data_IF_424085371084
#
_entry.id   IF_424085371084
#
_cell.length_a   1.000
_cell.length_b   1.000
_cell.length_c   1.000
_cell.angle_alpha   90.00
_cell.angle_beta   90.00
_cell.angle_gamma   90.00
#
_symmetry.space_group_name_H-M   'P 1'
#
loop_
_entity.id
_entity.type
_entity.pdbx_description
1 polymer ?
2 non-polymer ?
3 non-polymer ?
4 water ?
#
# COMPACT_ATOMS: atom_id res chain seq x y z
N UNK A 38 30.56 4.58 -5.88
CA UNK A 38 29.23 4.86 -6.40
C UNK A 38 28.19 4.88 -5.29
N UNK A 39 27.20 5.77 -5.41
CA UNK A 39 26.15 5.91 -4.43
C UNK A 39 24.82 5.40 -5.01
N UNK A 40 23.96 4.83 -4.18
CA UNK A 40 22.69 4.29 -4.68
C UNK A 40 21.79 5.40 -5.21
N UNK A 41 20.75 5.07 -5.98
CA UNK A 41 19.83 6.10 -6.45
C UNK A 41 19.26 6.91 -5.30
N UNK A 42 18.97 8.19 -5.58
CA UNK A 42 18.56 9.12 -4.52
C UNK A 42 17.31 8.63 -3.82
N UNK A 43 16.34 8.10 -4.58
CA UNK A 43 15.12 7.61 -3.98
C UNK A 43 15.36 6.45 -3.03
N UNK A 44 16.36 5.60 -3.32
CA UNK A 44 16.69 4.50 -2.43
C UNK A 44 17.45 4.99 -1.21
N UNK A 45 18.34 5.98 -1.40
CA UNK A 45 18.99 6.63 -0.26
C UNK A 45 17.96 7.13 0.74
N UNK A 46 16.87 7.72 0.24
CA UNK A 46 15.84 8.26 1.10
C UNK A 46 15.04 7.16 1.79
N UNK A 47 14.40 6.30 0.99
CA UNK A 47 13.44 5.36 1.55
C UNK A 47 14.13 4.33 2.45
N UNK A 48 15.28 3.81 2.04
CA UNK A 48 15.91 2.71 2.76
C UNK A 48 17.03 3.16 3.71
N UNK A 49 17.51 4.39 3.60
CA UNK A 49 18.63 4.82 4.40
C UNK A 49 18.34 5.95 5.37
N UNK A 50 17.47 6.87 4.97
CA UNK A 50 17.28 8.10 5.73
C UNK A 50 16.39 7.89 6.94
N UNK A 51 16.67 8.64 8.00
CA UNK A 51 15.75 8.73 9.13
C UNK A 51 14.53 9.57 8.83
N UNK A 52 14.59 10.43 7.81
CA UNK A 52 13.40 11.17 7.39
C UNK A 52 12.31 10.22 6.93
N UNK A 53 12.67 9.26 6.07
CA UNK A 53 11.69 8.28 5.62
C UNK A 53 11.24 7.37 6.76
N UNK A 54 12.11 7.13 7.73
CA UNK A 54 11.72 6.32 8.88
C UNK A 54 10.67 7.04 9.71
N UNK A 55 10.94 8.30 10.06
CA UNK A 55 9.95 9.11 10.78
C UNK A 55 8.68 9.27 9.97
N UNK A 56 8.80 9.36 8.63
CA UNK A 56 7.62 9.47 7.78
C UNK A 56 6.75 8.21 7.89
N UNK A 57 7.38 7.05 7.99
CA UNK A 57 6.62 5.80 8.11
C UNK A 57 6.02 5.64 9.51
N UNK A 58 6.82 5.94 10.55
CA UNK A 58 6.32 5.83 11.92
C UNK A 58 5.11 6.75 12.16
N UNK A 59 5.12 7.93 11.52
CA UNK A 59 3.98 8.84 11.65
C UNK A 59 2.71 8.23 11.08
N UNK A 60 2.81 7.58 9.93
CA UNK A 60 1.64 7.00 9.29
C UNK A 60 1.04 5.89 10.17
N UNK A 61 1.84 5.09 10.79
CA UNK A 61 1.32 4.03 11.60
C UNK A 61 0.77 4.47 12.90
N UNK A 62 1.32 5.52 13.42
CA UNK A 62 0.84 6.09 14.62
C UNK A 62 -0.53 6.61 14.35
N UNK A 63 -0.72 7.32 13.26
CA UNK A 63 -2.07 7.79 12.93
C UNK A 63 -3.01 6.61 12.69
N UNK A 64 -2.52 5.53 12.08
CA UNK A 64 -3.37 4.38 11.82
C UNK A 64 -3.79 3.70 13.12
N UNK A 65 -2.85 3.53 14.06
CA UNK A 65 -3.18 2.90 15.34
C UNK A 65 -4.19 3.73 16.12
N UNK A 66 -4.06 5.05 16.08
CA UNK A 66 -5.01 5.91 16.79
C UNK A 66 -6.37 5.89 16.12
N UNK A 67 -6.40 5.83 14.78
CA UNK A 67 -7.67 5.79 14.07
C UNK A 67 -8.40 4.48 14.32
N UNK A 68 -7.67 3.37 14.30
CA UNK A 68 -8.30 2.07 14.54
C UNK A 68 -8.84 1.98 15.96
N UNK A 69 -8.09 2.48 16.94
CA UNK A 69 -8.54 2.44 18.33
C UNK A 69 -9.86 3.19 18.50
N UNK A 70 -10.00 4.35 17.85
CA UNK A 70 -11.26 5.08 17.93
C UNK A 70 -12.40 4.33 17.27
N UNK A 71 -12.12 3.57 16.22
CA UNK A 71 -13.14 2.79 15.55
C UNK A 71 -13.45 1.48 16.26
N UNK A 72 -12.54 1.01 17.12
CA UNK A 72 -12.86 -0.14 17.96
C UNK A 72 -13.84 0.24 19.07
N UNK A 73 -13.65 1.41 19.67
CA UNK A 73 -14.57 1.88 20.70
C UNK A 73 -15.94 2.21 20.12
N UNK A 74 -15.96 2.79 18.92
CA UNK A 74 -17.20 3.16 18.24
C UNK A 74 -17.10 2.65 16.81
N UNK A 75 -17.85 1.59 16.49
CA UNK A 75 -17.84 1.07 15.13
C UNK A 75 -18.54 2.04 14.19
N UNK A 76 -17.97 2.31 13.02
CA UNK A 76 -18.57 3.24 12.08
C UNK A 76 -19.65 2.55 11.24
N UNK A 77 -20.31 3.35 10.40
CA UNK A 77 -21.28 2.82 9.46
C UNK A 77 -20.65 2.47 8.12
N UNK A 78 -19.74 3.32 7.64
CA UNK A 78 -19.01 3.06 6.40
C UNK A 78 -17.67 2.42 6.70
N UNK A 79 -17.32 1.41 5.91
CA UNK A 79 -15.95 0.92 5.89
C UNK A 79 -15.11 1.83 4.99
N UNK A 80 -13.81 1.54 4.90
CA UNK A 80 -12.90 2.37 4.12
C UNK A 80 -12.69 1.81 2.72
N UNK A 81 -13.47 0.83 2.31
CA UNK A 81 -13.40 0.24 0.97
C UNK A 81 -14.57 0.75 0.15
N UNK A 82 -14.28 1.29 -1.04
CA UNK A 82 -15.32 1.84 -1.89
C UNK A 82 -16.26 0.77 -2.38
N UNK A 83 -17.54 1.12 -2.49
CA UNK A 83 -18.51 0.21 -3.08
C UNK A 83 -18.32 0.11 -4.59
N UNK A 84 -18.78 -0.99 -5.16
CA UNK A 84 -18.67 -1.19 -6.59
C UNK A 84 -19.58 -0.20 -7.33
N UNK A 85 -19.05 0.38 -8.41
CA UNK A 85 -19.76 1.39 -9.16
C UNK A 85 -19.60 2.79 -8.63
N UNK A 86 -18.97 2.97 -7.47
CA UNK A 86 -18.73 4.29 -6.91
C UNK A 86 -17.48 4.88 -7.55
N UNK A 87 -17.64 5.94 -8.33
CA UNK A 87 -16.52 6.58 -8.97
C UNK A 87 -15.85 7.62 -8.08
N UNK A 88 -14.68 8.08 -8.52
CA UNK A 88 -13.98 9.14 -7.82
C UNK A 88 -14.76 10.45 -7.85
N UNK A 89 -15.71 10.58 -8.77
CA UNK A 89 -16.56 11.77 -8.79
C UNK A 89 -17.49 11.80 -7.59
N UNK A 90 -18.18 10.69 -7.31
CA UNK A 90 -19.13 10.60 -6.22
C UNK A 90 -18.81 9.35 -5.41
N UNK A 91 -17.93 9.47 -4.41
CA UNK A 91 -17.50 8.29 -3.65
C UNK A 91 -18.55 7.81 -2.66
N UNK A 92 -18.66 6.49 -2.54
CA UNK A 92 -19.50 5.84 -1.55
C UNK A 92 -18.82 4.53 -1.15
N UNK A 93 -19.07 4.09 0.08
CA UNK A 93 -18.31 3.01 0.68
C UNK A 93 -19.21 1.82 1.00
N UNK A 94 -18.60 0.64 1.02
CA UNK A 94 -19.29 -0.57 1.49
C UNK A 94 -19.61 -0.40 2.96
N UNK A 95 -20.85 -0.64 3.39
CA UNK A 95 -21.18 -0.47 4.81
C UNK A 95 -20.40 -1.44 5.70
N UNK A 96 -20.29 -1.06 6.97
CA UNK A 96 -19.55 -1.84 7.96
C UNK A 96 -20.38 -2.97 8.54
N UNK A 97 -21.63 -2.71 8.91
CA UNK A 97 -22.48 -3.73 9.47
C UNK A 97 -21.92 -4.29 10.77
N UNK A 98 -22.17 -5.58 11.00
CA UNK A 98 -21.67 -6.30 12.15
C UNK A 98 -20.51 -7.23 11.79
N UNK A 99 -19.84 -6.97 10.67
CA UNK A 99 -18.75 -7.83 10.23
C UNK A 99 -17.52 -7.62 11.11
N UNK A 100 -16.65 -8.63 11.20
CA UNK A 100 -15.44 -8.49 12.03
C UNK A 100 -14.56 -7.35 11.54
N UNK A 101 -14.01 -6.61 12.50
CA UNK A 101 -13.15 -5.48 12.16
C UNK A 101 -11.82 -5.98 11.60
N UNK A 102 -11.33 -5.30 10.57
CA UNK A 102 -10.09 -5.70 9.93
C UNK A 102 -9.40 -4.46 9.36
N UNK A 103 -8.14 -4.66 8.96
CA UNK A 103 -7.37 -3.62 8.30
C UNK A 103 -6.60 -4.24 7.14
N UNK A 104 -6.71 -3.62 5.97
CA UNK A 104 -6.08 -4.13 4.75
C UNK A 104 -4.76 -3.41 4.54
N UNK A 105 -3.74 -4.17 4.12
CA UNK A 105 -2.43 -3.60 3.84
C UNK A 105 -1.87 -4.19 2.56
N UNK A 106 -1.32 -3.31 1.72
CA UNK A 106 -0.39 -3.78 0.70
C UNK A 106 0.89 -4.26 1.39
N UNK A 107 1.62 -5.13 0.70
CA UNK A 107 2.82 -5.72 1.29
C UNK A 107 4.05 -4.92 0.90
N UNK A 108 4.35 -4.89 -0.40
CA UNK A 108 5.62 -4.34 -0.87
C UNK A 108 5.68 -2.84 -0.66
N UNK A 109 6.67 -2.40 0.14
CA UNK A 109 6.93 -0.99 0.44
C UNK A 109 5.79 -0.31 1.19
N UNK A 110 4.88 -1.10 1.76
CA UNK A 110 3.86 -0.60 2.66
C UNK A 110 4.08 -1.11 4.08
N UNK A 111 4.16 -2.43 4.25
CA UNK A 111 4.54 -3.02 5.52
C UNK A 111 5.88 -3.74 5.45
N UNK A 112 6.35 -4.11 4.26
CA UNK A 112 7.58 -4.86 4.10
C UNK A 112 8.49 -4.16 3.11
N UNK A 113 9.76 -3.97 3.49
CA UNK A 113 10.75 -3.39 2.61
C UNK A 113 11.45 -4.51 1.84
N UNK A 114 11.47 -4.38 0.51
CA UNK A 114 12.16 -5.34 -0.35
C UNK A 114 13.60 -4.86 -0.57
N UNK A 115 14.37 -4.92 0.52
CA UNK A 115 15.74 -4.41 0.50
C UNK A 115 16.58 -5.22 -0.48
N UNK A 116 16.43 -6.54 -0.46
CA UNK A 116 17.28 -7.39 -1.29
C UNK A 116 17.12 -7.11 -2.77
N UNK A 117 15.87 -6.96 -3.23
CA UNK A 117 15.63 -6.73 -4.65
C UNK A 117 16.11 -5.36 -5.08
N UNK A 118 15.81 -4.32 -4.28
CA UNK A 118 16.22 -2.97 -4.66
C UNK A 118 17.72 -2.80 -4.59
N UNK A 119 18.40 -3.58 -3.74
CA UNK A 119 19.86 -3.63 -3.79
C UNK A 119 20.33 -4.16 -5.13
N UNK A 120 19.66 -5.20 -5.65
CA UNK A 120 19.99 -5.72 -6.97
C UNK A 120 19.67 -4.68 -8.05
N UNK A 121 18.57 -3.95 -7.88
CA UNK A 121 18.22 -2.93 -8.85
C UNK A 121 19.24 -1.80 -8.87
N UNK A 122 19.77 -1.45 -7.70
CA UNK A 122 20.77 -0.39 -7.63
C UNK A 122 22.10 -0.84 -8.23
N UNK A 123 22.45 -2.11 -8.04
CA UNK A 123 23.70 -2.62 -8.60
C UNK A 123 23.60 -2.77 -10.11
N UNK A 124 22.43 -3.15 -10.62
CA UNK A 124 22.27 -3.48 -12.02
C UNK A 124 21.75 -2.32 -12.86
N UNK A 125 20.82 -1.52 -12.32
CA UNK A 125 20.08 -0.56 -13.10
C UNK A 125 18.82 -1.12 -13.72
N UNK A 126 18.71 -2.44 -13.86
CA UNK A 126 17.51 -3.09 -14.36
C UNK A 126 16.49 -3.18 -13.22
N UNK A 127 15.84 -2.04 -12.96
CA UNK A 127 14.80 -2.04 -11.95
C UNK A 127 13.54 -2.77 -12.41
N UNK A 128 13.09 -2.48 -13.63
CA UNK A 128 11.92 -3.14 -14.21
C UNK A 128 12.39 -4.42 -14.88
N UNK A 129 12.18 -5.55 -14.20
CA UNK A 129 12.55 -6.86 -14.73
C UNK A 129 11.55 -7.86 -14.19
N UNK A 130 10.71 -8.40 -15.07
CA UNK A 130 9.67 -9.34 -14.64
C UNK A 130 10.27 -10.68 -14.23
N UNK A 131 11.33 -11.11 -14.93
CA UNK A 131 11.96 -12.38 -14.58
C UNK A 131 12.69 -12.30 -13.25
N UNK A 132 13.36 -11.17 -12.99
CA UNK A 132 14.10 -11.02 -11.74
C UNK A 132 13.16 -10.86 -10.55
N UNK A 133 12.04 -10.15 -10.75
CA UNK A 133 11.09 -9.98 -9.65
C UNK A 133 10.37 -11.27 -9.32
N UNK A 134 10.11 -12.12 -10.32
CA UNK A 134 9.49 -13.42 -10.06
C UNK A 134 10.41 -14.28 -9.20
N UNK A 135 11.73 -14.21 -9.45
CA UNK A 135 12.68 -14.92 -8.61
C UNK A 135 12.72 -14.32 -7.21
N UNK A 136 12.59 -13.00 -7.11
CA UNK A 136 12.59 -12.36 -5.79
C UNK A 136 11.37 -12.76 -4.98
N UNK A 137 10.23 -12.96 -5.64
CA UNK A 137 9.04 -13.41 -4.93
C UNK A 137 9.22 -14.81 -4.37
N UNK A 138 10.08 -15.61 -4.99
CA UNK A 138 10.28 -16.99 -4.56
C UNK A 138 11.44 -17.16 -3.60
N UNK A 139 12.45 -16.30 -3.66
CA UNK A 139 13.69 -16.50 -2.91
C UNK A 139 14.09 -15.30 -2.05
N UNK A 140 13.20 -14.34 -1.85
CA UNK A 140 13.58 -13.12 -1.16
C UNK A 140 13.25 -13.04 0.31
N UNK A 141 12.80 -14.14 0.93
CA UNK A 141 12.41 -14.12 2.33
C UNK A 141 13.58 -13.82 3.26
N UNK A 142 14.82 -13.99 2.79
CA UNK A 142 15.98 -13.74 3.62
C UNK A 142 16.41 -12.28 3.64
N UNK A 143 15.96 -11.48 2.67
CA UNK A 143 16.41 -10.11 2.52
C UNK A 143 15.24 -9.13 2.57
N UNK A 144 14.33 -9.33 3.51
CA UNK A 144 13.21 -8.42 3.71
C UNK A 144 13.29 -7.85 5.13
N UNK A 145 12.80 -6.63 5.27
CA UNK A 145 12.75 -5.91 6.53
C UNK A 145 11.37 -5.30 6.70
N UNK A 146 10.95 -5.05 7.94
CA UNK A 146 9.69 -4.34 8.14
C UNK A 146 9.84 -2.85 7.87
N UNK A 147 8.80 -2.25 7.31
CA UNK A 147 8.73 -0.79 7.31
C UNK A 147 8.78 -0.32 8.75
N UNK A 148 9.55 0.73 9.10
CA UNK A 148 9.66 1.16 10.50
C UNK A 148 8.32 1.27 11.21
N UNK A 149 8.13 0.46 12.25
CA UNK A 149 6.90 0.45 13.01
C UNK A 149 5.82 -0.48 12.49
N UNK A 150 6.03 -1.10 11.33
CA UNK A 150 5.00 -1.99 10.78
C UNK A 150 4.88 -3.27 11.59
N UNK A 151 5.98 -3.79 12.13
CA UNK A 151 5.90 -4.96 12.99
C UNK A 151 5.25 -4.62 14.32
N UNK A 152 5.49 -3.41 14.83
CA UNK A 152 4.90 -3.01 16.10
C UNK A 152 3.40 -2.77 15.97
N UNK A 153 2.96 -2.18 14.86
CA UNK A 153 1.54 -1.92 14.68
C UNK A 153 0.76 -3.20 14.39
N UNK A 154 1.38 -4.17 13.71
CA UNK A 154 0.67 -5.42 13.40
C UNK A 154 0.38 -6.17 14.69
N UNK A 155 1.31 -6.16 15.65
CA UNK A 155 1.02 -6.77 16.94
C UNK A 155 -0.05 -6.00 17.69
N UNK A 156 0.00 -4.66 17.63
CA UNK A 156 -0.99 -3.86 18.33
C UNK A 156 -2.38 -4.06 17.75
N UNK A 157 -2.47 -4.22 16.43
CA UNK A 157 -3.77 -4.43 15.80
C UNK A 157 -4.39 -5.75 16.25
N UNK A 158 -3.57 -6.78 16.47
CA UNK A 158 -4.09 -8.07 16.88
C UNK A 158 -4.34 -8.14 18.38
N UNK A 159 -3.57 -7.40 19.18
CA UNK A 159 -3.90 -7.25 20.60
C UNK A 159 -5.16 -6.43 20.79
N UNK A 160 -5.58 -5.67 19.79
CA UNK A 160 -6.82 -4.91 19.80
C UNK A 160 -8.01 -5.69 19.28
N UNK A 161 -7.79 -6.90 18.77
CA UNK A 161 -8.86 -7.69 18.20
C UNK A 161 -9.15 -7.42 16.74
N UNK A 162 -8.27 -6.73 16.03
CA UNK A 162 -8.46 -6.38 14.63
C UNK A 162 -7.68 -7.36 13.78
N UNK A 163 -8.33 -7.91 12.75
CA UNK A 163 -7.68 -8.84 11.84
C UNK A 163 -6.85 -8.09 10.82
N UNK A 164 -5.64 -8.58 10.57
CA UNK A 164 -4.72 -7.98 9.61
C UNK A 164 -4.81 -8.75 8.30
N UNK A 165 -5.26 -8.07 7.26
CA UNK A 165 -5.43 -8.67 5.93
C UNK A 165 -4.44 -8.03 4.98
N UNK A 166 -3.78 -8.86 4.17
CA UNK A 166 -2.81 -8.39 3.17
C UNK A 166 -3.41 -8.56 1.78
N UNK A 167 -3.38 -7.48 1.00
CA UNK A 167 -3.82 -7.50 -0.39
C UNK A 167 -2.66 -7.00 -1.25
N UNK A 168 -1.92 -7.94 -1.85
CA UNK A 168 -0.70 -7.62 -2.57
C UNK A 168 -0.79 -8.12 -4.00
N UNK A 169 -0.02 -7.48 -4.88
CA UNK A 169 0.06 -7.89 -6.27
C UNK A 169 1.16 -8.91 -6.51
N UNK A 170 1.72 -9.48 -5.46
CA UNK A 170 2.55 -10.67 -5.61
C UNK A 170 1.69 -11.81 -6.17
N UNK A 171 2.36 -12.75 -6.84
CA UNK A 171 1.64 -13.79 -7.56
C UNK A 171 1.04 -14.82 -6.61
N UNK A 172 -0.13 -15.34 -6.99
CA UNK A 172 -0.75 -16.39 -6.18
C UNK A 172 0.09 -17.66 -6.18
N UNK A 173 0.82 -17.92 -7.27
CA UNK A 173 1.70 -19.08 -7.32
C UNK A 173 2.85 -19.02 -6.35
N UNK A 174 3.25 -17.83 -5.93
CA UNK A 174 4.31 -17.64 -4.95
C UNK A 174 3.74 -17.29 -3.57
N UNK A 175 2.58 -17.86 -3.22
CA UNK A 175 1.92 -17.52 -1.97
C UNK A 175 2.72 -18.01 -0.77
N UNK A 176 3.26 -19.23 -0.84
CA UNK A 176 3.98 -19.78 0.31
C UNK A 176 5.28 -19.02 0.60
N UNK A 177 6.16 -18.76 -0.38
CA UNK A 177 7.33 -17.92 -0.06
C UNK A 177 6.96 -16.51 0.36
N UNK A 178 5.82 -15.99 -0.10
CA UNK A 178 5.35 -14.69 0.38
C UNK A 178 4.95 -14.75 1.84
N UNK A 179 4.29 -15.85 2.25
CA UNK A 179 3.92 -16.03 3.65
C UNK A 179 5.17 -16.08 4.52
N UNK A 180 6.21 -16.77 4.06
CA UNK A 180 7.44 -16.86 4.82
C UNK A 180 8.15 -15.51 4.89
N UNK A 181 8.14 -14.76 3.78
CA UNK A 181 8.74 -13.43 3.79
C UNK A 181 8.01 -12.49 4.74
N UNK A 182 6.67 -12.54 4.73
CA UNK A 182 5.89 -11.72 5.66
C UNK A 182 6.21 -12.10 7.10
N UNK A 183 6.33 -13.40 7.36
CA UNK A 183 6.68 -13.85 8.71
C UNK A 183 8.08 -13.41 9.10
N UNK A 184 9.03 -13.51 8.17
CA UNK A 184 10.41 -13.11 8.46
C UNK A 184 10.53 -11.61 8.69
N UNK A 185 9.60 -10.82 8.17
CA UNK A 185 9.58 -9.38 8.42
C UNK A 185 8.96 -9.01 9.75
N UNK A 186 8.58 -10.00 10.57
CA UNK A 186 7.95 -9.73 11.85
C UNK A 186 6.52 -9.25 11.73
N UNK A 187 5.83 -9.60 10.65
CA UNK A 187 4.48 -9.12 10.38
C UNK A 187 3.39 -10.15 10.68
N UNK A 188 3.74 -11.23 11.39
CA UNK A 188 2.75 -12.22 11.77
C UNK A 188 2.53 -13.28 10.70
N UNK A 189 1.45 -14.03 10.88
CA UNK A 189 1.13 -15.17 10.03
C UNK A 189 -0.01 -14.80 9.09
N UNK A 190 0.25 -14.90 7.78
CA UNK A 190 -0.75 -14.69 6.76
C UNK A 190 -1.17 -16.02 6.16
N UNK A 191 -2.45 -16.12 5.79
CA UNK A 191 -3.02 -17.32 5.23
C UNK A 191 -3.63 -16.99 3.88
N UNK A 192 -3.25 -17.74 2.85
CA UNK A 192 -3.77 -17.53 1.51
C UNK A 192 -5.27 -17.82 1.48
N UNK A 193 -6.05 -16.83 1.05
CA UNK A 193 -7.48 -16.96 0.94
C UNK A 193 -8.27 -16.41 2.12
N UNK A 194 -7.63 -16.25 3.28
CA UNK A 194 -8.30 -15.73 4.46
C UNK A 194 -7.75 -14.38 4.90
N UNK A 195 -6.44 -14.23 4.98
CA UNK A 195 -5.80 -12.97 5.34
C UNK A 195 -4.72 -12.56 4.33
N UNK A 196 -4.58 -13.29 3.22
CA UNK A 196 -3.62 -12.95 2.18
C UNK A 196 -4.27 -13.14 0.83
N UNK A 197 -4.36 -12.06 0.05
CA UNK A 197 -4.97 -12.08 -1.27
C UNK A 197 -3.95 -11.57 -2.28
N UNK A 198 -3.65 -12.39 -3.29
CA UNK A 198 -2.56 -12.14 -4.21
C UNK A 198 -3.07 -11.93 -5.62
N UNK A 199 -2.20 -11.37 -6.46
CA UNK A 199 -2.51 -11.23 -7.88
C UNK A 199 -2.68 -12.61 -8.50
N UNK A 200 -3.78 -12.79 -9.23
CA UNK A 200 -4.13 -14.07 -9.79
C UNK A 200 -5.24 -14.80 -9.05
N UNK A 201 -5.60 -14.35 -7.86
CA UNK A 201 -6.73 -14.94 -7.15
C UNK A 201 -8.05 -14.71 -7.89
N UNK A 202 -8.11 -13.69 -8.74
CA UNK A 202 -9.21 -13.49 -9.67
C UNK A 202 -8.64 -13.25 -11.05
N UNK A 203 -9.52 -13.10 -12.05
CA UNK A 203 -9.09 -12.87 -13.43
C UNK A 203 -8.93 -11.39 -13.74
N UNK A 204 -8.34 -10.62 -12.83
CA UNK A 204 -8.23 -9.18 -12.99
C UNK A 204 -6.79 -8.66 -12.93
N UNK A 205 -5.82 -9.53 -12.75
CA UNK A 205 -4.42 -9.09 -12.81
C UNK A 205 -4.08 -8.16 -11.65
N UNK A 206 -3.49 -7.01 -12.00
CA UNK A 206 -3.04 -6.05 -11.00
C UNK A 206 -4.18 -5.24 -10.39
N UNK A 207 -5.38 -5.31 -10.95
CA UNK A 207 -6.52 -4.62 -10.35
C UNK A 207 -6.87 -5.26 -9.01
N UNK A 208 -6.98 -4.42 -7.97
CA UNK A 208 -7.25 -4.88 -6.62
C UNK A 208 -8.68 -4.64 -6.15
N UNK A 209 -9.52 -4.03 -6.99
CA UNK A 209 -10.89 -3.73 -6.56
C UNK A 209 -11.69 -5.00 -6.33
N UNK A 210 -11.48 -6.01 -7.17
CA UNK A 210 -12.17 -7.29 -6.96
C UNK A 210 -11.78 -7.95 -5.66
N UNK A 211 -10.49 -7.93 -5.33
CA UNK A 211 -10.05 -8.48 -4.06
C UNK A 211 -10.50 -7.62 -2.89
N UNK A 212 -10.57 -6.29 -3.08
CA UNK A 212 -11.11 -5.43 -2.04
C UNK A 212 -12.59 -5.71 -1.81
N UNK A 213 -13.33 -6.04 -2.87
CA UNK A 213 -14.73 -6.40 -2.73
C UNK A 213 -14.89 -7.71 -1.96
N UNK A 214 -13.96 -8.65 -2.14
CA UNK A 214 -14.03 -9.91 -1.41
C UNK A 214 -13.74 -9.69 0.07
N UNK A 215 -12.78 -8.83 0.39
CA UNK A 215 -12.43 -8.56 1.78
C UNK A 215 -13.56 -7.82 2.49
N UNK A 216 -14.07 -6.75 1.87
CA UNK A 216 -15.15 -5.99 2.47
C UNK A 216 -16.44 -6.79 2.57
N UNK A 217 -16.56 -7.89 1.83
CA UNK A 217 -17.76 -8.71 1.91
C UNK A 217 -17.82 -9.55 3.18
N UNK A 218 -16.67 -9.79 3.83
CA UNK A 218 -16.61 -10.58 5.04
C UNK A 218 -15.98 -9.85 6.22
N UNK A 219 -15.38 -8.68 6.00
CA UNK A 219 -14.81 -7.88 7.07
C UNK A 219 -15.34 -6.46 6.98
N UNK A 220 -15.30 -5.77 8.12
CA UNK A 220 -15.51 -4.32 8.17
C UNK A 220 -14.11 -3.68 8.26
N UNK A 221 -13.60 -3.26 7.11
CA UNK A 221 -12.25 -2.71 7.03
C UNK A 221 -12.28 -1.28 7.56
N UNK A 222 -11.65 -1.06 8.72
CA UNK A 222 -11.65 0.26 9.34
C UNK A 222 -10.41 1.08 8.97
N UNK A 223 -9.43 0.48 8.30
CA UNK A 223 -8.22 1.17 7.89
C UNK A 223 -7.58 0.40 6.76
N UNK A 224 -6.94 1.12 5.85
CA UNK A 224 -6.28 0.48 4.71
C UNK A 224 -5.03 1.28 4.36
N UNK A 225 -3.89 0.59 4.33
CA UNK A 225 -2.61 1.23 4.08
C UNK A 225 -2.03 0.83 2.74
N UNK A 226 -1.19 1.69 2.18
CA UNK A 226 -0.56 1.43 0.91
C UNK A 226 0.42 2.52 0.56
N UNK A 227 1.30 2.20 -0.39
CA UNK A 227 2.28 3.16 -0.87
C UNK A 227 2.01 3.63 -2.29
N UNK A 228 1.10 2.98 -3.02
CA UNK A 228 0.68 3.44 -4.33
C UNK A 228 -0.84 3.60 -4.33
N UNK A 229 -1.31 4.53 -5.16
CA UNK A 229 -2.73 4.87 -5.14
C UNK A 229 -3.62 3.69 -5.51
N UNK A 230 -3.08 2.73 -6.29
CA UNK A 230 -3.83 1.54 -6.62
C UNK A 230 -4.17 0.67 -5.42
N UNK A 231 -3.54 0.92 -4.27
CA UNK A 231 -3.83 0.19 -3.04
C UNK A 231 -5.06 0.72 -2.33
N UNK A 232 -5.70 1.76 -2.86
CA UNK A 232 -6.93 2.29 -2.31
C UNK A 232 -8.10 2.23 -3.30
N UNK A 233 -7.84 2.34 -4.59
CA UNK A 233 -8.87 2.24 -5.62
C UNK A 233 -8.18 2.06 -6.97
N UNK A 234 -8.70 1.13 -7.77
CA UNK A 234 -8.23 0.98 -9.14
C UNK A 234 -8.59 2.19 -10.00
N UNK A 235 -9.53 3.02 -9.53
CA UNK A 235 -9.95 4.19 -10.29
C UNK A 235 -8.87 5.25 -10.37
N UNK A 236 -7.81 5.15 -9.58
CA UNK A 236 -6.68 6.06 -9.72
C UNK A 236 -5.78 5.69 -10.89
N UNK A 237 -5.94 4.52 -11.47
CA UNK A 237 -5.05 4.03 -12.51
C UNK A 237 -5.86 3.60 -13.73
N UNK A 238 -5.14 3.12 -14.75
CA UNK A 238 -5.76 2.65 -15.97
C UNK A 238 -6.44 3.74 -16.77
N UNK A 239 -5.73 4.85 -17.00
CA UNK A 239 -6.31 5.95 -17.74
C UNK A 239 -5.83 7.32 -17.28
N UNK A 240 -6.16 7.69 -16.05
CA UNK A 240 -5.86 9.06 -15.58
C UNK A 240 -4.37 9.38 -15.67
N UNK A 241 -4.08 10.61 -16.11
CA UNK A 241 -2.72 11.07 -16.27
C UNK A 241 -2.11 11.43 -14.91
N UNK A 242 -0.82 11.75 -14.93
CA UNK A 242 -0.12 12.13 -13.70
C UNK A 242 -0.78 13.36 -13.08
N UNK A 243 -1.13 14.35 -13.90
CA UNK A 243 -1.81 15.53 -13.38
C UNK A 243 -3.18 15.19 -12.84
N UNK A 244 -3.91 14.32 -13.53
CA UNK A 244 -5.27 13.98 -13.10
C UNK A 244 -5.26 13.19 -11.80
N UNK A 245 -4.30 12.26 -11.64
CA UNK A 245 -4.26 11.44 -10.43
C UNK A 245 -3.94 12.29 -9.21
N UNK A 246 -3.03 13.26 -9.35
CA UNK A 246 -2.68 14.12 -8.23
C UNK A 246 -3.87 14.97 -7.81
N UNK A 247 -4.62 15.51 -8.78
CA UNK A 247 -5.83 16.26 -8.46
C UNK A 247 -6.87 15.37 -7.80
N UNK A 248 -6.93 14.10 -8.19
CA UNK A 248 -7.94 13.19 -7.65
C UNK A 248 -7.79 13.01 -6.15
N UNK A 249 -6.56 13.02 -5.64
CA UNK A 249 -6.33 12.88 -4.21
C UNK A 249 -6.83 14.08 -3.42
N UNK A 250 -7.06 15.21 -4.08
CA UNK A 250 -7.58 16.41 -3.44
C UNK A 250 -9.08 16.59 -3.66
N UNK A 251 -9.75 15.60 -4.25
CA UNK A 251 -11.20 15.58 -4.25
C UNK A 251 -11.66 15.54 -2.79
N UNK A 252 -12.46 16.51 -2.35
CA UNK A 252 -12.75 16.62 -0.90
C UNK A 252 -13.28 15.36 -0.26
N UNK A 253 -14.05 14.54 -0.99
CA UNK A 253 -14.48 13.27 -0.44
C UNK A 253 -13.32 12.28 -0.34
N UNK A 254 -12.36 12.37 -1.26
CA UNK A 254 -11.17 11.53 -1.18
C UNK A 254 -10.15 12.14 -0.23
N UNK A 255 -10.05 13.48 -0.21
CA UNK A 255 -9.07 14.15 0.63
C UNK A 255 -9.31 13.89 2.11
N UNK A 256 -10.56 13.68 2.50
CA UNK A 256 -10.87 13.41 3.90
C UNK A 256 -10.39 12.04 4.36
N UNK A 257 -9.97 11.17 3.44
CA UNK A 257 -9.58 9.81 3.80
C UNK A 257 -8.12 9.73 4.25
N UNK A 258 -7.25 10.59 3.73
CA UNK A 258 -5.83 10.50 4.02
C UNK A 258 -5.57 10.78 5.49
N UNK A 259 -4.90 9.84 6.16
CA UNK A 259 -4.72 9.93 7.59
C UNK A 259 -5.98 9.74 8.40
N UNK A 260 -7.08 9.33 7.76
CA UNK A 260 -8.37 9.20 8.42
C UNK A 260 -9.14 8.01 7.89
N UNK A 261 -8.42 6.94 7.53
CA UNK A 261 -9.04 5.77 6.92
C UNK A 261 -8.13 5.14 5.89
N UNK A 262 -7.60 5.97 4.99
CA UNK A 262 -6.58 5.55 4.04
C UNK A 262 -5.24 6.11 4.49
N UNK A 263 -4.25 5.23 4.65
CA UNK A 263 -2.97 5.61 5.22
C UNK A 263 -1.86 5.31 4.22
N UNK A 264 -1.02 6.32 3.97
CA UNK A 264 -0.05 6.30 2.88
C UNK A 264 1.35 6.17 3.46
N UNK A 265 2.21 5.46 2.73
CA UNK A 265 3.62 5.33 3.07
C UNK A 265 4.46 5.64 1.84
N UNK A 266 5.67 6.15 2.04
CA UNK A 266 6.45 6.67 0.90
C UNK A 266 7.06 5.59 0.04
N UNK A 267 7.16 5.90 -1.25
CA UNK A 267 7.83 5.04 -2.24
C UNK A 267 8.29 5.89 -3.40
N UNK A 268 9.44 6.57 -3.27
CA UNK A 268 10.00 7.31 -4.40
C UNK A 268 10.99 6.47 -5.20
N UNK A 269 10.89 5.15 -5.07
CA UNK A 269 11.82 4.22 -5.70
C UNK A 269 11.24 3.63 -6.98
N UNK A 270 9.97 3.26 -6.97
CA UNK A 270 9.34 2.65 -8.13
C UNK A 270 7.83 2.85 -8.03
N UNK A 271 7.14 2.49 -9.10
CA UNK A 271 5.69 2.46 -9.11
C UNK A 271 5.08 3.63 -9.87
N UNK A 272 3.77 3.77 -9.68
CA UNK A 272 2.98 4.79 -10.36
C UNK A 272 3.29 6.20 -9.87
N UNK A 273 4.08 6.35 -8.81
CA UNK A 273 4.47 7.68 -8.36
C UNK A 273 5.65 8.28 -9.11
N UNK A 274 6.34 7.49 -9.91
CA UNK A 274 7.52 7.93 -10.65
C UNK A 274 7.19 7.97 -12.14
N UNK A 275 6.33 8.90 -12.52
CA UNK A 275 5.87 9.04 -13.89
C UNK A 275 5.81 10.52 -14.24
N UNK A 276 5.64 10.80 -15.53
CA UNK A 276 5.38 12.15 -15.98
C UNK A 276 6.61 12.86 -16.50
N UNK A 277 6.40 13.73 -17.49
CA UNK A 277 7.45 14.57 -18.03
C UNK A 277 7.55 15.90 -17.31
N UNK A 278 8.22 16.85 -17.97
CA UNK A 278 8.49 18.13 -17.33
C UNK A 278 7.23 18.98 -17.20
N UNK A 279 6.34 18.95 -18.20
CA UNK A 279 5.14 19.77 -18.15
C UNK A 279 4.13 19.28 -17.12
N UNK A 280 4.27 18.04 -16.65
CA UNK A 280 3.38 17.49 -15.64
C UNK A 280 3.95 17.57 -14.24
N UNK A 281 5.28 17.57 -14.10
CA UNK A 281 5.89 17.71 -12.78
C UNK A 281 6.01 19.18 -12.39
N UNK A 282 6.39 20.03 -13.33
CA UNK A 282 6.55 21.47 -13.09
C UNK A 282 5.54 22.23 -13.92
N UNK A 283 4.40 22.65 -13.35
CA UNK A 283 3.43 23.45 -14.12
C UNK A 283 4.05 24.74 -14.63
N UNK A 284 3.57 25.18 -15.79
CA UNK A 284 4.20 26.29 -16.50
C UNK A 284 4.01 27.63 -15.82
N UNK A 285 3.09 27.75 -14.87
CA UNK A 285 2.92 28.98 -14.10
C UNK A 285 3.86 29.07 -12.91
N UNK A 286 4.67 28.05 -12.67
CA UNK A 286 5.58 28.02 -11.53
C UNK A 286 6.99 27.67 -11.99
N UNK A 287 7.41 28.24 -13.11
CA UNK A 287 8.74 27.98 -13.66
C UNK A 287 9.62 29.21 -13.49
N UNK A 288 10.93 28.96 -13.40
CA UNK A 288 11.88 29.99 -12.99
C UNK A 288 13.25 29.64 -13.55
N UNK A 289 14.04 30.69 -13.81
CA UNK A 289 15.36 30.54 -14.38
C UNK A 289 16.37 31.33 -13.56
N UNK A 290 17.49 30.70 -13.24
CA UNK A 290 18.54 31.37 -12.49
C UNK A 290 19.26 32.39 -13.37
N UNK A 291 19.78 33.48 -12.78
CA UNK A 291 20.48 34.51 -13.54
C UNK A 291 21.69 33.98 -14.31
#
# INVERSE_FOLDING_TARGET
MASWSHPQFEKGSSHHHHHHSSGSGGGGGENLYFQGSETPPAGMQYLYGSGEASALSLQAYQALLAHVAAKVKVRPADSVILAEGAGLDDPRFVPCGAKPLAAVFDVDETVMLNIGYEYHAARTGRGFDTAAWDAWERTGEAAVAPVPGADRMVRALRQMGVTVVFNTNRAAGNAEPTVRAIKAAGLGDAVHGQTLFLSGDDAMGSRKDGRRATIAARYCVIAMGGDQLGDFSDLFNGGPSVTARRAATMQPAIAQMWGNGWFVLPNPVYGSGLKGGFDEVFPLDKRWAAPADGEK
#
